data_IF_010671866791
#
_entry.id   IF_010671866791
#
_cell.length_a   1.000
_cell.length_b   1.000
_cell.length_c   1.000
_cell.angle_alpha   90.00
_cell.angle_beta   90.00
_cell.angle_gamma   90.00
#
_symmetry.space_group_name_H-M   'P 1'
#
loop_
_entity.id
_entity.type
_entity.pdbx_description
1 polymer ?
#
# COMPACT_ATOMS: atom_id res chain seq x y z
N UNK A 1 17.51 12.29 8.44
CA UNK A 1 17.84 14.17 9.29
C UNK A 1 18.43 14.66 8.26
N UNK A 2 17.97 15.49 7.14
CA UNK A 2 18.66 16.15 6.22
C UNK A 2 18.06 17.59 6.91
N UNK A 3 19.07 18.78 6.85
CA UNK A 3 19.36 19.58 7.03
C UNK A 3 19.56 20.69 6.08
N UNK A 4 18.92 21.80 5.61
CA UNK A 4 18.49 22.71 4.87
C UNK A 4 19.31 23.86 5.76
N UNK A 5 20.43 23.95 4.94
CA UNK A 5 21.26 25.49 5.69
C UNK A 5 20.51 27.12 5.18
N UNK A 6 19.35 27.78 5.43
CA UNK A 6 18.90 28.78 5.23
C UNK A 6 19.43 29.69 5.74
N UNK A 7 19.51 31.29 5.83
CA UNK A 7 20.76 31.96 6.94
C UNK A 7 19.91 31.91 8.06
N UNK A 8 21.28 31.89 9.10
CA UNK A 8 20.88 32.13 10.55
C UNK A 8 19.98 31.74 11.42
N UNK A 9 19.12 30.84 10.85
CA UNK A 9 17.91 29.71 11.67
C UNK A 9 17.97 28.63 11.30
N UNK A 10 18.30 27.73 12.29
CA UNK A 10 18.28 26.38 12.38
C UNK A 10 16.73 26.21 12.51
N UNK A 11 16.00 25.96 11.55
CA UNK A 11 14.37 25.60 11.30
C UNK A 11 14.69 24.48 11.05
N UNK A 12 13.72 23.67 12.27
CA UNK A 12 13.02 22.28 12.12
C UNK A 12 12.36 22.09 10.78
N UNK A 13 13.04 21.57 9.85
CA UNK A 13 11.47 20.64 8.75
C UNK A 13 11.32 19.46 9.59
N UNK A 14 9.76 19.50 9.88
CA UNK A 14 9.00 18.04 10.32
C UNK A 14 8.77 17.81 8.92
N UNK A 15 9.84 16.93 8.44
CA UNK A 15 9.43 15.93 7.28
C UNK A 15 8.27 14.89 7.34
N UNK A 16 7.06 15.24 7.35
CA UNK A 16 6.30 14.26 8.06
C UNK A 16 6.32 13.23 6.94
N UNK A 17 6.35 12.07 7.62
CA UNK A 17 6.60 10.98 6.54
C UNK A 17 5.20 10.19 6.90
N UNK A 18 4.66 9.75 5.44
CA UNK A 18 3.69 8.91 5.22
C UNK A 18 3.63 8.06 6.29
N UNK A 19 2.64 7.37 6.65
CA UNK A 19 2.32 6.53 7.90
C UNK A 19 1.00 5.63 7.62
N UNK A 20 0.50 6.66 6.95
CA UNK A 20 -1.10 5.79 6.31
C UNK A 20 -1.13 5.65 5.12
N UNK A 21 -1.89 4.44 4.80
CA UNK A 21 -2.35 4.35 3.69
C UNK A 21 -3.27 3.80 3.24
N UNK A 22 -4.74 3.81 1.88
CA UNK A 22 -5.69 3.34 2.03
C UNK A 22 -5.55 2.51 1.01
N UNK A 23 -5.88 0.99 0.90
CA UNK A 23 -5.74 0.01 0.15
C UNK A 23 -7.10 -0.01 -0.60
N UNK A 24 -7.84 0.39 -1.45
CA UNK A 24 -9.05 0.12 -2.36
C UNK A 24 -8.84 -1.39 -3.10
N UNK A 25 -9.77 -2.03 -1.93
CA UNK A 25 -10.19 -3.52 -2.19
C UNK A 25 -11.54 -4.04 -2.68
N UNK A 26 -11.95 -2.65 -3.61
CA UNK A 26 -13.07 -2.89 -4.12
C UNK A 26 -13.37 -3.53 -5.40
N UNK A 27 -14.70 -3.80 -5.98
CA UNK A 27 -14.84 -4.20 -7.35
C UNK A 27 -15.17 -5.50 -7.81
N UNK A 28 -16.40 -5.99 -8.47
CA UNK A 28 -17.29 -7.17 -8.69
C UNK A 28 -16.33 -8.43 -8.68
N UNK A 29 -15.24 -8.56 -9.42
CA UNK A 29 -14.18 -9.45 -9.47
C UNK A 29 -14.49 -9.97 -10.49
N UNK A 30 -15.55 -9.98 -11.86
CA UNK A 30 -16.32 -10.77 -12.29
C UNK A 30 -15.01 -11.20 -13.56
N UNK A 31 -13.60 -10.64 -13.97
CA UNK A 31 -12.48 -10.67 -14.98
C UNK A 31 -11.79 -12.20 -14.35
N UNK A 32 -11.72 -12.30 -13.04
CA UNK A 32 -11.23 -13.77 -12.58
C UNK A 32 -11.70 -14.88 -12.05
N UNK A 33 -13.16 -14.80 -12.34
CA UNK A 33 -14.37 -15.57 -11.72
C UNK A 33 -14.54 -17.09 -12.45
N UNK A 34 -14.03 -16.90 -13.11
CA UNK A 34 -13.75 -18.22 -14.54
C UNK A 34 -12.49 -19.40 -13.51
N UNK A 35 -11.60 -18.71 -13.02
CA UNK A 35 -10.12 -18.77 -12.55
C UNK A 35 -10.14 -18.99 -10.86
N UNK A 36 -10.76 -17.63 -10.63
CA UNK A 36 -10.95 -17.87 -8.90
C UNK A 36 -12.59 -17.45 -8.44
N UNK A 37 -13.01 -19.21 -8.42
CA UNK A 37 -14.44 -18.45 -8.12
C UNK A 37 -15.10 -18.36 -6.83
N UNK A 38 -15.96 -17.49 -6.50
CA UNK A 38 -16.25 -17.58 -5.17
C UNK A 38 -15.14 -16.40 -4.00
N UNK A 39 -14.26 -15.67 -4.56
CA UNK A 39 -13.78 -15.23 -4.03
C UNK A 39 -13.50 -13.99 -4.67
N UNK A 40 -13.31 -12.53 -3.74
CA UNK A 40 -13.19 -11.47 -4.43
C UNK A 40 -11.55 -11.32 -4.82
N UNK A 41 -11.45 -10.65 -6.02
CA UNK A 41 -10.24 -10.70 -6.77
C UNK A 41 -9.00 -9.97 -5.42
N UNK A 42 -9.10 -9.44 -4.68
CA UNK A 42 -7.94 -9.18 -3.16
C UNK A 42 -7.54 -10.12 -2.88
N UNK A 43 -8.66 -11.03 -2.77
CA UNK A 43 -8.37 -12.67 -1.86
C UNK A 43 -8.05 -13.82 -2.86
N UNK A 44 -7.47 -13.15 -3.97
CA UNK A 44 -7.08 -14.69 -5.25
C UNK A 44 -5.85 -14.58 -4.92
N UNK A 45 -5.48 -16.51 -4.92
CA UNK A 45 -4.60 -17.07 -4.75
C UNK A 45 -3.34 -16.55 -5.32
N UNK A 46 -1.93 -15.91 -4.72
CA UNK A 46 -1.27 -15.62 -5.52
C UNK A 46 0.48 -16.95 -5.14
N UNK A 47 0.82 -17.50 -5.07
CA UNK A 47 1.63 -18.42 -4.71
C UNK A 47 1.56 -19.03 -3.68
N UNK A 48 -0.06 -19.53 -3.35
CA UNK A 48 -0.84 -20.00 -2.06
C UNK A 48 -1.26 -18.84 -1.07
N UNK A 49 -0.71 -17.13 -1.32
CA UNK A 49 -1.15 -16.64 -0.18
C UNK A 49 -1.79 -15.74 -1.37
N UNK A 50 -2.65 -14.87 0.04
CA UNK A 50 -4.03 -14.00 -0.91
C UNK A 50 -3.52 -12.67 -1.55
N UNK A 51 -3.66 -12.02 -2.72
CA UNK A 51 -3.19 -11.13 -3.46
C UNK A 51 -3.01 -10.10 -2.28
N UNK A 52 -3.42 -9.62 -1.44
CA UNK A 52 -3.76 -8.32 -0.56
C UNK A 52 -1.91 -8.59 0.62
N UNK A 53 -1.95 -9.77 0.42
CA UNK A 53 -0.61 -9.66 1.56
C UNK A 53 0.53 -9.10 1.29
N UNK A 54 0.50 -9.55 -0.37
CA UNK A 54 1.78 -8.60 -0.90
C UNK A 54 1.47 -7.25 -0.99
N UNK A 55 0.54 -6.37 -1.50
CA UNK A 55 0.46 -5.62 -1.20
C UNK A 55 0.15 -4.67 0.56
N UNK A 56 0.44 -5.58 1.57
CA UNK A 56 0.28 -5.32 3.04
C UNK A 56 2.26 -5.05 3.14
N UNK A 57 2.98 -6.37 2.36
CA UNK A 57 4.19 -6.27 3.09
C UNK A 57 5.11 -4.99 2.30
N UNK A 58 4.59 -4.65 1.20
CA UNK A 58 5.03 -3.85 0.15
C UNK A 58 4.73 -2.20 0.98
N UNK A 59 4.03 -2.34 1.47
CA UNK A 59 3.51 -0.84 2.62
C UNK A 59 4.16 -0.81 4.03
N UNK A 60 4.78 -1.97 4.45
CA UNK A 60 5.60 -2.19 5.47
C UNK A 60 6.75 -1.45 5.03
#
# INVERSE_FOLDING_TARGET
MSTLRNENKLVATNEESITEAIVLAGGYGNRLQETVPGLPKVLAPVAGKPFLSYVIDHLR
#
